data_IF_305896218106
#
_entry.id   IF_305896218106
#
_cell.length_a   1.000
_cell.length_b   1.000
_cell.length_c   1.000
_cell.angle_alpha   90.00
_cell.angle_beta   90.00
_cell.angle_gamma   90.00
#
_symmetry.space_group_name_H-M   'P 1'
#
loop_
_entity.id
_entity.type
_entity.pdbx_description
1 polymer ?
#
# COMPACT_ATOMS: atom_id res chain seq x y z
N UNK A 1 35.31 10.84 -2.23
CA UNK A 1 33.77 10.42 -1.57
C UNK A 1 33.26 9.83 -2.28
N UNK A 2 32.80 8.19 -2.05
CA UNK A 2 31.80 7.70 -2.89
C UNK A 2 30.76 7.17 -2.27
N UNK A 3 29.56 7.22 -2.66
CA UNK A 3 28.21 7.32 -2.29
C UNK A 3 27.82 6.30 -3.24
N UNK A 4 26.63 5.22 -2.16
CA UNK A 4 26.42 3.88 -2.45
C UNK A 4 24.78 4.25 -2.17
N UNK A 5 24.17 4.43 -2.93
CA UNK A 5 22.44 4.57 -2.52
C UNK A 5 21.73 3.32 -2.68
N UNK A 6 20.81 3.02 -1.70
CA UNK A 6 19.77 2.04 -2.03
C UNK A 6 20.85 0.21 -1.60
N UNK A 7 21.65 0.72 -0.36
CA UNK A 7 22.52 -0.44 -0.63
C UNK A 7 21.87 -2.00 -0.15
N UNK A 8 20.45 -1.83 0.50
CA UNK A 8 19.88 -3.13 0.68
C UNK A 8 19.41 -3.51 -0.22
N UNK A 9 19.55 -3.05 -1.67
CA UNK A 9 18.45 -3.41 -3.25
C UNK A 9 20.42 -4.19 -4.13
N UNK A 10 21.31 -3.55 -3.61
CA UNK A 10 22.38 -4.19 -4.51
C UNK A 10 22.51 -5.53 -4.02
N UNK A 11 22.84 -5.96 -4.96
CA UNK A 11 23.08 -7.75 -4.90
C UNK A 11 24.86 -7.71 -4.33
N UNK A 12 25.09 -7.09 -3.84
CA UNK A 12 26.59 -6.91 -3.06
C UNK A 12 27.06 -8.53 -2.79
N UNK A 13 28.01 -9.03 -3.11
CA UNK A 13 28.58 -10.14 -2.84
C UNK A 13 29.09 -10.21 -1.58
N UNK A 14 29.00 -11.27 -0.93
CA UNK A 14 28.96 -11.04 0.87
C UNK A 14 30.39 -10.72 1.39
N UNK A 15 31.58 -10.80 0.76
CA UNK A 15 32.58 -10.14 0.59
C UNK A 15 33.11 -8.76 0.61
N UNK A 16 32.18 -8.25 -0.63
CA UNK A 16 32.65 -6.80 -1.16
C UNK A 16 31.98 -5.73 -0.07
N UNK A 17 31.02 -5.92 0.53
CA UNK A 17 30.43 -4.94 1.81
C UNK A 17 31.33 -4.88 2.81
N UNK A 18 32.16 -5.95 3.62
CA UNK A 18 33.13 -5.30 4.61
C UNK A 18 34.12 -4.79 3.63
N UNK A 19 34.61 -5.24 2.64
CA UNK A 19 36.01 -4.47 2.31
C UNK A 19 35.75 -3.19 1.93
N UNK A 20 34.46 -2.71 1.68
CA UNK A 20 34.24 -0.95 1.13
C UNK A 20 34.06 -0.45 2.62
N UNK A 21 33.73 -1.06 4.03
CA UNK A 21 33.60 -0.68 5.07
C UNK A 21 34.93 -0.30 5.52
N UNK A 22 35.97 -1.22 5.91
CA UNK A 22 37.37 -0.73 5.92
C UNK A 22 38.24 -0.32 4.55
N UNK A 23 37.91 0.11 3.58
CA UNK A 23 38.88 0.26 2.18
C UNK A 23 39.57 1.69 2.63
N UNK A 24 38.84 2.53 3.91
CA UNK A 24 40.14 3.49 4.28
C UNK A 24 40.96 3.03 5.09
N UNK A 25 40.95 1.81 5.29
CA UNK A 25 42.25 1.23 6.24
C UNK A 25 43.22 0.95 5.65
N UNK A 26 42.85 0.90 4.46
CA UNK A 26 43.76 0.99 3.11
C UNK A 26 43.78 1.91 1.82
N UNK A 27 42.95 2.62 1.96
CA UNK A 27 43.07 4.48 1.19
C UNK A 27 42.45 5.23 1.56
N UNK A 28 43.07 6.10 2.80
CA UNK A 28 42.39 7.23 3.91
C UNK A 28 41.73 8.40 3.18
N UNK A 29 42.29 8.21 1.53
CA UNK A 29 41.59 9.26 0.55
C UNK A 29 40.18 9.12 -0.19
N UNK A 30 39.74 8.04 0.46
CA UNK A 30 38.54 7.42 0.13
C UNK A 30 37.20 7.10 1.19
N UNK A 31 36.55 8.28 1.25
CA UNK A 31 35.57 8.22 2.33
C UNK A 31 34.38 7.32 1.45
N UNK A 32 33.64 6.56 2.05
CA UNK A 32 32.41 5.89 2.11
C UNK A 32 31.15 6.30 2.48
N UNK A 33 30.32 6.38 1.68
CA UNK A 33 28.88 6.92 2.39
C UNK A 33 27.34 6.18 1.62
N UNK A 34 27.20 5.53 2.66
CA UNK A 34 25.43 4.52 2.52
C UNK A 34 24.80 5.05 2.64
N UNK A 35 23.63 5.20 1.48
CA UNK A 35 22.31 5.64 1.94
C UNK A 35 21.05 4.38 2.00
N UNK A 36 20.62 4.17 3.22
CA UNK A 36 19.67 3.13 3.44
C UNK A 36 18.45 3.91 3.97
N UNK A 37 17.43 3.02 3.44
CA UNK A 37 15.82 2.95 4.16
C UNK A 37 16.14 1.79 5.48
N UNK A 38 16.97 1.35 5.48
CA UNK A 38 16.60 0.01 6.46
C UNK A 38 18.21 0.93 7.77
N UNK A 39 17.46 0.27 8.93
CA UNK A 39 18.49 0.67 10.50
C UNK A 39 19.80 -0.22 10.06
N UNK A 40 20.81 0.40 10.54
CA UNK A 40 22.15 -0.58 10.57
C UNK A 40 21.87 -1.83 10.91
N UNK A 41 21.62 -2.32 11.77
CA UNK A 41 21.11 -3.53 12.65
C UNK A 41 20.03 -4.46 11.80
N UNK A 42 19.69 -4.23 11.04
CA UNK A 42 18.67 -4.91 9.81
C UNK A 42 20.21 -4.86 8.40
N UNK A 43 21.11 -4.11 8.25
CA UNK A 43 22.01 -4.80 7.17
C UNK A 43 22.76 -5.91 7.75
N UNK A 44 23.35 -5.97 9.19
CA UNK A 44 23.87 -6.85 9.11
C UNK A 44 23.24 -8.58 8.98
N UNK A 45 23.18 -8.50 8.03
CA UNK A 45 22.74 -10.16 7.48
C UNK A 45 23.91 -11.52 7.70
N UNK A 46 25.03 -11.07 7.27
CA UNK A 46 25.78 -12.51 7.52
C UNK A 46 27.33 -12.13 8.67
N UNK A 47 27.67 -11.02 9.09
CA UNK A 47 28.59 -10.79 9.74
C UNK A 47 28.74 -9.91 10.99
N UNK A 48 29.45 -9.77 11.85
CA UNK A 48 30.11 -8.47 12.70
C UNK A 48 30.97 -7.73 11.94
N UNK A 49 30.13 -6.18 11.02
CA UNK A 49 30.90 -5.51 10.43
C UNK A 49 31.15 -4.27 11.49
N UNK A 50 32.42 -3.60 11.60
CA UNK A 50 32.14 -2.33 12.49
C UNK A 50 31.66 -1.45 12.47
N UNK A 51 31.27 -0.94 13.25
CA UNK A 51 29.76 0.28 13.36
C UNK A 51 30.14 1.11 12.87
N UNK A 52 29.56 1.98 10.93
CA UNK A 52 29.85 2.80 11.26
C UNK A 52 28.91 3.94 11.61
N UNK A 53 29.76 5.18 11.31
CA UNK A 53 28.92 6.59 11.73
C UNK A 53 27.65 6.54 11.22
N UNK A 54 26.49 6.20 11.83
CA UNK A 54 25.30 6.28 11.39
C UNK A 54 24.45 7.67 11.84
N UNK A 55 23.87 8.24 10.44
CA UNK A 55 23.29 9.63 10.68
C UNK A 55 22.09 8.96 9.78
N UNK A 56 20.85 9.45 10.56
CA UNK A 56 19.40 9.56 10.74
C UNK A 56 18.72 10.44 10.40
N UNK A 57 18.42 10.75 8.99
CA UNK A 57 17.51 11.37 8.39
C UNK A 57 15.65 10.88 8.98
N UNK A 58 15.92 12.04 9.88
CA UNK A 58 14.25 11.90 10.16
C UNK A 58 13.16 12.21 8.85
N UNK A 59 12.17 11.62 9.01
CA UNK A 59 10.81 11.98 7.94
C UNK A 59 10.44 13.41 8.64
N UNK A 60 10.61 14.84 7.60
CA UNK A 60 9.84 15.63 8.41
C UNK A 60 8.48 15.68 8.87
N UNK A 61 8.60 16.78 9.71
CA UNK A 61 7.12 17.31 10.59
C UNK A 61 6.51 17.90 9.86
N UNK A 62 5.27 17.90 10.26
CA UNK A 62 4.16 18.65 9.46
C UNK A 62 4.47 20.11 8.72
N UNK A 63 5.08 21.12 9.94
CA UNK A 63 5.13 22.52 9.67
C UNK A 63 6.60 22.52 8.88
N UNK A 64 7.53 21.68 8.58
CA UNK A 64 9.05 21.24 8.26
C UNK A 64 8.28 21.46 6.66
N UNK A 65 7.44 20.02 6.15
CA UNK A 65 6.76 20.10 5.14
C UNK A 65 5.77 21.39 4.58
N UNK A 66 5.50 21.90 5.15
CA UNK A 66 4.73 23.12 4.89
C UNK A 66 5.72 23.92 4.40
N UNK A 67 7.16 24.12 5.25
CA UNK A 67 8.38 25.48 5.06
C UNK A 67 9.33 25.02 4.03
N UNK A 68 8.94 23.33 3.54
CA UNK A 68 9.94 22.89 1.89
C UNK A 68 9.11 22.93 1.10
N UNK A 69 7.60 23.29 0.93
CA UNK A 69 6.39 23.36 0.12
C UNK A 69 6.46 25.02 -0.08
N UNK A 70 6.58 25.31 0.57
CA UNK A 70 6.23 26.69 0.27
C UNK A 70 7.46 27.34 -0.14
N UNK A 71 8.79 26.80 -0.21
CA UNK A 71 9.99 27.11 -1.04
C UNK A 71 9.83 26.88 -2.38
N UNK A 72 8.97 25.81 -3.32
CA UNK A 72 8.50 25.29 -4.37
C UNK A 72 7.88 26.32 -4.66
N UNK A 73 6.93 26.92 -4.06
CA UNK A 73 5.37 27.77 -4.26
C UNK A 73 5.98 29.17 -4.72
N UNK A 74 5.51 29.58 -5.87
CA UNK A 74 5.73 30.97 -6.65
C UNK A 74 4.76 31.80 -5.32
N UNK A 75 5.21 32.93 -4.91
CA UNK A 75 4.34 34.32 -4.22
C UNK A 75 2.94 34.53 -4.57
N UNK A 76 2.28 33.71 -4.08
CA UNK A 76 0.65 34.19 -3.93
C UNK A 76 -0.20 34.07 -2.63
N UNK A 77 -0.99 35.05 -2.33
CA UNK A 77 -1.97 35.21 -1.23
C UNK A 77 -2.63 33.82 -0.99
N UNK A 78 -2.18 33.51 0.12
CA UNK A 78 -3.06 31.76 0.92
C UNK A 78 -3.06 30.36 0.47
N UNK A 79 -1.39 30.73 0.01
CA UNK A 79 -0.33 29.24 -0.66
C UNK A 79 -0.27 28.53 1.05
N UNK A 80 0.62 28.92 1.59
CA UNK A 80 0.18 28.27 2.47
C UNK A 80 -0.91 27.51 3.65
N UNK A 81 -2.21 28.51 3.20
CA UNK A 81 -3.49 27.51 3.75
C UNK A 81 -3.93 26.82 2.74
N UNK A 82 -3.39 26.89 1.26
CA UNK A 82 -4.07 25.52 0.51
C UNK A 82 -3.14 24.36 0.71
N UNK A 83 -1.60 24.29 1.08
CA UNK A 83 -0.57 23.65 1.25
C UNK A 83 -0.81 22.82 2.39
N UNK A 84 -1.15 23.65 3.40
CA UNK A 84 -1.67 23.18 4.94
C UNK A 84 -2.95 22.07 4.42
N UNK A 85 -3.82 22.52 3.97
CA UNK A 85 -5.67 21.96 3.89
C UNK A 85 -5.03 20.22 2.74
N UNK A 86 -3.91 20.54 2.05
CA UNK A 86 -3.80 19.39 1.27
C UNK A 86 -2.59 18.52 2.25
N UNK A 87 -2.40 18.83 2.72
CA UNK A 87 -1.47 17.70 3.78
C UNK A 87 -2.11 17.16 4.69
N UNK A 88 -2.98 17.89 5.56
CA UNK A 88 -3.82 17.68 6.67
C UNK A 88 -4.82 15.91 5.68
N UNK A 89 -5.16 16.44 4.55
CA UNK A 89 -6.11 15.96 4.01
C UNK A 89 -5.24 14.53 3.38
N UNK A 90 -3.89 14.45 2.78
CA UNK A 90 -3.56 13.64 2.53
C UNK A 90 -2.38 12.75 2.96
N UNK A 91 -1.90 13.27 4.15
CA UNK A 91 -1.01 12.67 4.97
C UNK A 91 -1.48 11.19 5.61
N UNK A 92 -2.59 10.64 5.52
CA UNK A 92 -3.13 9.66 6.00
C UNK A 92 -2.34 7.88 4.88
N UNK A 93 -2.28 9.26 3.53
CA UNK A 93 -1.55 8.27 2.21
C UNK A 93 -0.36 8.28 2.43
N UNK A 94 0.29 9.45 2.29
CA UNK A 94 1.62 9.89 1.63
C UNK A 94 2.14 10.80 2.54
N UNK A 95 3.37 10.65 2.75
CA UNK A 95 4.21 11.61 3.12
C UNK A 95 5.52 11.51 2.96
N UNK A 96 5.49 11.54 1.26
CA UNK A 96 6.29 11.51 0.24
C UNK A 96 6.57 13.10 -0.56
N UNK A 97 7.33 13.29 0.01
CA UNK A 97 7.65 15.40 -0.34
C UNK A 97 7.61 15.65 -2.18
N UNK A 98 8.00 14.47 -2.73
CA UNK A 98 7.63 14.88 -4.27
C UNK A 98 6.60 14.66 -4.33
N UNK A 99 5.61 13.50 -4.53
CA UNK A 99 4.44 13.03 -4.23
C UNK A 99 3.27 14.47 -3.79
N UNK A 100 3.98 14.86 -2.87
CA UNK A 100 3.19 16.50 -2.43
C UNK A 100 3.33 17.40 -3.40
N UNK A 101 4.33 17.60 -3.55
CA UNK A 101 5.02 18.55 -4.35
C UNK A 101 4.48 18.62 -5.53
N UNK A 102 4.04 17.21 -6.38
CA UNK A 102 3.00 17.44 -7.58
C UNK A 102 2.05 17.41 -7.25
N UNK A 103 1.17 16.90 -6.38
CA UNK A 103 -0.42 16.92 -5.85
C UNK A 103 -0.54 18.75 -5.85
N UNK A 104 -0.31 19.67 -5.54
CA UNK A 104 0.18 20.90 -5.09
C UNK A 104 0.27 21.66 -6.29
N UNK A 105 0.80 20.80 -7.70
CA UNK A 105 1.43 21.99 -8.64
C UNK A 105 -0.02 21.44 -9.31
N UNK A 106 -0.95 20.14 -8.87
CA UNK A 106 -2.42 19.88 -9.62
C UNK A 106 -3.25 20.34 -9.33
N UNK A 107 -3.17 20.69 -7.97
CA UNK A 107 -4.19 21.23 -7.53
C UNK A 107 -4.58 22.48 -7.31
N UNK A 108 -3.47 23.24 -6.99
CA UNK A 108 -3.79 24.53 -6.96
C UNK A 108 -4.06 25.19 -7.97
N UNK A 109 -3.84 25.11 -9.43
CA UNK A 109 -4.89 26.17 -9.95
C UNK A 109 -6.79 25.92 -9.93
N UNK A 110 -6.95 24.59 -9.48
CA UNK A 110 -8.48 24.34 -9.26
C UNK A 110 -8.87 24.82 -7.74
N UNK A 111 -7.72 24.98 -6.91
CA UNK A 111 -8.27 25.79 -5.92
C UNK A 111 -8.30 27.41 -5.88
N UNK A 112 -7.51 28.17 -6.57
CA UNK A 112 -7.37 29.05 -7.18
C UNK A 112 -9.03 29.57 -7.67
N UNK A 113 -9.43 28.75 -8.57
CA UNK A 113 -10.13 28.70 -10.23
C UNK A 113 -11.79 29.76 -9.16
N UNK A 114 -12.06 28.55 -8.29
CA UNK A 114 -13.51 29.57 -7.82
C UNK A 114 -13.15 31.23 -7.31
N UNK A 115 -11.72 31.42 -6.54
CA UNK A 115 -11.96 32.86 -6.25
C UNK A 115 -11.59 33.54 -7.51
N UNK A 116 -10.93 33.52 -8.64
CA UNK A 116 -10.88 33.75 -9.94
C UNK A 116 -12.15 34.05 -10.56
N UNK A 117 -13.18 33.13 -10.24
CA UNK A 117 -14.39 33.23 -10.82
C UNK A 117 -14.85 34.44 -10.11
N UNK A 118 -15.17 34.69 -9.15
CA UNK A 118 -15.58 36.02 -7.51
C UNK A 118 -16.59 34.36 -7.51
N UNK A 119 -16.71 33.76 -7.46
CA UNK A 119 -17.38 32.26 -6.60
C UNK A 119 -17.11 32.31 -4.85
N UNK A 120 -16.57 32.44 -4.77
CA UNK A 120 -15.46 32.45 -3.41
C UNK A 120 -14.66 33.37 -2.66
N UNK A 121 -14.19 34.33 -2.13
CA UNK A 121 -13.23 34.68 -0.78
C UNK A 121 -12.35 34.02 -0.62
N UNK A 122 -11.02 34.94 -0.81
CA UNK A 122 -9.53 33.58 -0.55
C UNK A 122 -10.22 33.64 1.58
N UNK A 123 -11.03 34.40 2.02
CA UNK A 123 -10.93 34.36 3.58
C UNK A 123 -12.01 33.14 3.65
N UNK A 124 -12.87 33.14 2.78
CA UNK A 124 -14.18 32.32 2.81
C UNK A 124 -13.69 30.55 3.17
N UNK A 125 -12.91 29.93 3.76
CA UNK A 125 -12.31 29.24 4.09
C UNK A 125 -12.86 27.75 3.47
N UNK A 126 -14.00 27.30 4.14
CA UNK A 126 -15.20 26.62 4.26
C UNK A 126 -15.95 26.48 3.33
N UNK A 127 -15.90 27.57 2.68
CA UNK A 127 -16.72 27.49 1.23
C UNK A 127 -16.00 26.88 0.27
N UNK A 128 -14.78 27.74 0.02
CA UNK A 128 -13.54 27.24 -0.69
C UNK A 128 -13.40 25.85 -0.35
N UNK A 129 -13.05 25.30 0.11
CA UNK A 129 -13.18 23.80 0.52
C UNK A 129 -14.49 23.15 0.39
N UNK A 130 -15.67 23.38 0.16
CA UNK A 130 -16.85 22.50 -0.27
C UNK A 130 -16.67 22.33 -1.70
N UNK A 131 -16.11 23.53 -2.10
CA UNK A 131 -15.66 23.80 -4.13
C UNK A 131 -14.47 22.94 -4.25
N UNK A 132 -13.71 22.98 -3.78
CA UNK A 132 -12.11 22.14 -3.95
C UNK A 132 -12.32 21.06 -3.63
N UNK A 133 -13.34 20.10 -2.81
CA UNK A 133 -13.28 19.07 -2.32
C UNK A 133 -13.38 18.01 -2.95
N UNK A 134 -14.22 18.17 -4.30
CA UNK A 134 -14.29 17.07 -5.41
C UNK A 134 -12.67 16.60 -6.43
N UNK A 135 -12.35 17.63 -6.24
CA UNK A 135 -10.84 17.84 -7.02
C UNK A 135 -9.51 17.25 -6.02
N UNK A 136 -9.66 17.86 -4.36
CA UNK A 136 -9.13 16.59 -3.56
C UNK A 136 -9.51 15.39 -3.30
N UNK A 137 -10.63 14.71 -3.76
CA UNK A 137 -11.35 13.71 -3.72
C UNK A 137 -10.57 12.98 -4.79
N UNK A 138 -10.95 13.06 -6.09
CA UNK A 138 -10.42 12.68 -7.58
C UNK A 138 -8.87 12.38 -7.09
N UNK A 139 -8.14 13.27 -6.92
CA UNK A 139 -6.30 13.20 -7.05
C UNK A 139 -6.76 12.41 -5.68
N UNK A 140 -6.71 12.44 -4.45
CA UNK A 140 -6.64 10.96 -3.60
C UNK A 140 -6.87 10.04 -4.30
N UNK A 141 -8.09 9.16 -4.61
CA UNK A 141 -8.39 8.14 -5.83
C UNK A 141 -7.37 7.91 -6.79
N UNK A 142 -6.58 8.57 -7.57
CA UNK A 142 -5.90 8.17 -8.39
C UNK A 142 -4.57 8.54 -7.45
N UNK A 143 -4.01 8.88 -6.45
CA UNK A 143 -2.93 8.85 -5.87
C UNK A 143 -2.87 7.13 -5.31
N UNK A 144 -3.96 7.23 -4.51
CA UNK A 144 -4.74 5.84 -4.18
C UNK A 144 -3.95 4.85 -5.08
N UNK A 145 -5.23 4.84 -6.13
CA UNK A 145 -5.01 3.85 -7.29
C UNK A 145 -3.66 3.88 -7.46
N UNK A 146 -2.79 5.06 -7.94
CA UNK A 146 -1.37 5.33 -8.74
C UNK A 146 -0.53 4.31 -8.07
N UNK A 147 -0.48 4.40 -6.30
CA UNK A 147 0.15 3.89 -5.43
C UNK A 147 0.24 2.35 -5.14
N UNK A 148 -1.08 1.86 -5.31
CA UNK A 148 -1.51 0.80 -6.16
C UNK A 148 -1.17 -0.08 -7.66
N UNK A 149 -0.86 0.55 -8.17
CA UNK A 149 -0.59 0.79 -9.61
C UNK A 149 0.64 0.46 -9.88
N UNK A 150 1.84 1.50 -9.66
CA UNK A 150 2.96 1.68 -9.17
C UNK A 150 3.76 0.44 -8.61
N UNK A 151 2.68 0.28 -7.74
CA UNK A 151 3.05 -0.78 -7.18
C UNK A 151 2.39 -2.20 -8.16
N UNK A 152 2.92 -1.92 -9.58
CA UNK A 152 2.74 -3.60 -10.09
C UNK A 152 3.12 -4.28 -9.60
N UNK A 153 2.55 -4.92 -8.28
CA UNK A 153 2.01 -6.29 -7.81
C UNK A 153 1.84 -7.09 -9.26
N UNK A 154 2.93 -7.68 -9.62
CA UNK A 154 2.79 -8.57 -10.63
C UNK A 154 2.74 -10.16 -9.65
N UNK A 155 1.78 -10.35 -8.90
CA UNK A 155 1.93 -11.18 -8.09
C UNK A 155 1.84 -12.60 -9.15
N UNK A 156 2.38 -13.75 -8.86
CA UNK A 156 2.29 -14.92 -9.68
C UNK A 156 0.69 -15.36 -9.93
N UNK A 157 0.95 -16.02 -11.06
CA UNK A 157 -0.76 -16.62 -11.14
C UNK A 157 -1.43 -17.38 -10.06
N UNK A 158 -0.84 -18.64 -9.58
CA UNK A 158 -1.59 -19.01 -8.31
C UNK A 158 -1.10 -18.34 -7.06
N UNK A 159 -0.22 -17.00 -6.58
CA UNK A 159 -0.57 -15.88 -6.15
C UNK A 159 -1.70 -15.34 -5.83
N UNK A 160 -2.18 -14.81 -6.75
CA UNK A 160 -3.50 -13.99 -7.76
C UNK A 160 -4.41 -14.92 -6.96
N UNK A 161 -4.48 -16.16 -7.29
CA UNK A 161 -6.09 -16.86 -6.84
C UNK A 161 -5.78 -17.13 -5.45
N UNK A 162 -4.49 -17.54 -4.61
CA UNK A 162 -4.61 -17.55 -2.75
C UNK A 162 -4.95 -16.43 -2.33
N UNK A 163 -4.50 -14.91 -3.32
CA UNK A 163 -5.25 -13.43 -2.71
C UNK A 163 -6.56 -13.94 -2.95
N UNK A 164 -7.18 -13.93 -4.36
CA UNK A 164 -8.91 -14.15 -4.00
C UNK A 164 -9.18 -14.93 -3.50
N UNK A 165 -8.90 -16.22 -3.26
CA UNK A 165 -9.02 -17.20 -1.61
C UNK A 165 -9.40 -16.64 -0.56
N UNK A 166 -8.26 -15.31 -0.41
CA UNK A 166 -8.03 -14.63 0.88
C UNK A 166 -8.99 -14.14 1.03
N UNK A 167 -9.58 -13.15 0.29
CA UNK A 167 -10.57 -12.39 0.12
C UNK A 167 -12.17 -12.70 0.38
N UNK A 168 -12.40 -13.85 -0.15
CA UNK A 168 -13.23 -14.58 -0.13
C UNK A 168 -13.72 -15.64 1.63
N UNK A 169 -12.41 -15.96 1.77
CA UNK A 169 -12.18 -16.42 3.18
C UNK A 169 -12.65 -15.56 4.06
N UNK A 170 -12.69 -14.43 4.18
CA UNK A 170 -12.26 -13.08 5.15
C UNK A 170 -14.08 -12.20 4.64
N UNK A 171 -14.35 -12.30 3.84
CA UNK A 171 -15.15 -11.60 3.35
C UNK A 171 -16.74 -12.56 3.83
N UNK A 172 -16.97 -13.78 3.67
CA UNK A 172 -17.53 -14.75 3.41
C UNK A 172 -17.85 -16.10 4.85
N UNK A 173 -18.86 -15.48 5.62
CA UNK A 173 -19.09 -16.46 6.59
C UNK A 173 -18.72 -18.23 6.70
N UNK A 174 -17.87 -18.87 7.38
CA UNK A 174 -17.17 -20.15 6.98
C UNK A 174 -18.93 -20.98 7.31
N UNK A 175 -20.04 -20.94 7.47
CA UNK A 175 -21.23 -21.68 7.25
C UNK A 175 -22.00 -21.81 5.81
N UNK A 176 -20.99 -20.59 4.79
CA UNK A 176 -21.46 -20.89 3.34
C UNK A 176 -20.45 -21.82 2.59
N UNK A 177 -19.39 -21.66 2.60
CA UNK A 177 -17.98 -22.49 2.40
C UNK A 177 -18.83 -23.63 1.41
N UNK A 178 -19.60 -24.68 2.24
CA UNK A 178 -20.01 -25.91 1.41
C UNK A 178 -21.41 -25.45 0.20
N UNK A 179 -21.61 -24.09 0.11
CA UNK A 179 -22.05 -23.50 -0.86
C UNK A 179 -21.62 -23.10 -2.00
N UNK A 180 -20.87 -22.30 -1.71
CA UNK A 180 -20.05 -21.90 -2.49
C UNK A 180 -18.75 -22.59 -3.12
N UNK A 181 -18.20 -23.35 -2.94
CA UNK A 181 -17.19 -24.03 -2.87
C UNK A 181 -16.49 -25.71 -2.83
N UNK A 182 -18.61 -26.19 -2.81
CA UNK A 182 -18.43 -27.49 -3.50
C UNK A 182 -19.03 -27.64 -4.93
N UNK A 183 -18.57 -28.37 -5.43
CA UNK A 183 -19.29 -29.56 -7.28
C UNK A 183 -20.21 -29.48 -6.49
N UNK A 184 -21.27 -28.56 -7.74
CA UNK A 184 -22.72 -28.85 -7.39
C UNK A 184 -23.42 -27.70 -6.48
N UNK A 185 -22.75 -26.83 -5.65
CA UNK A 185 -23.48 -26.04 -5.06
C UNK A 185 -24.05 -24.67 -5.17
N UNK A 186 -24.76 -24.37 -4.92
CA UNK A 186 -25.97 -23.46 -5.51
C UNK A 186 -25.46 -21.94 -5.65
N UNK A 187 -24.54 -21.70 -6.56
CA UNK A 187 -23.50 -19.82 -6.31
C UNK A 187 -25.06 -18.70 -6.55
N UNK A 188 -25.55 -19.38 -6.48
CA UNK A 188 -26.90 -17.65 -6.54
C UNK A 188 -26.47 -16.89 -5.31
N UNK A 189 -26.65 -15.70 -5.54
CA UNK A 189 -26.62 -14.77 -4.74
C UNK A 189 -27.40 -14.59 -3.63
N UNK A 190 -27.78 -14.47 -2.39
CA UNK A 190 -28.65 -14.55 -1.17
C UNK A 190 -28.80 -12.89 -1.24
N UNK A 191 -29.87 -12.26 -1.23
CA UNK A 191 -29.87 -11.14 -0.72
C UNK A 191 -30.40 -11.68 1.07
N UNK A 192 -29.39 -11.20 2.06
CA UNK A 192 -30.59 -11.17 3.70
C UNK A 192 -30.49 -9.78 4.18
N UNK A 193 -31.60 -9.41 4.64
CA UNK A 193 -31.82 -7.94 5.27
C UNK A 193 -31.08 -7.64 6.21
N UNK A 194 -30.08 -8.33 6.95
CA UNK A 194 -29.34 -8.35 8.39
C UNK A 194 -28.36 -8.58 8.69
N UNK A 195 -27.81 -7.07 8.78
CA UNK A 195 -26.55 -6.84 9.16
C UNK A 195 -25.47 -7.14 8.27
N UNK A 196 -25.29 -5.78 7.46
CA UNK A 196 -24.23 -6.11 6.26
C UNK A 196 -22.87 -6.57 6.97
N UNK A 197 -22.45 -7.55 6.62
CA UNK A 197 -21.40 -8.50 7.34
C UNK A 197 -19.88 -7.57 7.05
N UNK A 198 -19.83 -6.60 5.59
CA UNK A 198 -18.76 -5.90 5.26
C UNK A 198 -18.55 -5.07 6.10
N UNK A 199 -19.63 -4.09 6.94
CA UNK A 199 -19.32 -3.29 7.82
C UNK A 199 -18.66 -3.12 9.08
N UNK A 200 -18.81 -4.79 9.71
CA UNK A 200 -17.96 -5.64 10.50
C UNK A 200 -16.04 -5.60 10.10
N UNK A 201 -16.12 -5.59 8.76
CA UNK A 201 -14.40 -5.63 8.25
C UNK A 201 -14.39 -7.01 8.26
N UNK A 202 -13.01 -7.38 7.29
CA UNK A 202 -12.61 -8.71 6.58
C UNK A 202 -12.45 -9.89 8.36
N UNK A 203 -12.73 -11.08 8.22
CA UNK A 203 -12.69 -11.66 9.84
C UNK A 203 -11.35 -12.37 9.47
N UNK A 204 -10.81 -12.96 10.40
CA UNK A 204 -9.65 -13.96 10.39
C UNK A 204 -10.30 -15.65 10.36
N UNK A 205 -9.59 -16.35 9.26
CA UNK A 205 -9.69 -17.83 9.37
C UNK A 205 -8.53 -18.54 9.42
N UNK A 206 -8.81 -19.81 9.49
CA UNK A 206 -7.40 -20.99 9.56
C UNK A 206 -7.21 -21.10 8.04
N UNK A 207 -5.79 -21.84 7.53
CA UNK A 207 -4.74 -21.76 6.76
C UNK A 207 -5.78 -23.29 5.64
N UNK A 208 -6.39 -24.06 6.76
CA UNK A 208 -6.85 -25.23 5.73
C UNK A 208 -8.37 -24.73 5.00
N UNK A 209 -8.95 -23.47 5.50
CA UNK A 209 -10.26 -23.00 4.69
C UNK A 209 -9.43 -21.95 4.04
N UNK A 210 -8.14 -21.27 3.76
CA UNK A 210 -7.57 -20.71 2.66
C UNK A 210 -7.46 -21.96 1.62
N UNK A 211 -6.67 -22.84 1.83
CA UNK A 211 -6.08 -23.97 1.20
C UNK A 211 -7.61 -24.27 0.22
N UNK A 212 -8.84 -25.20 1.10
CA UNK A 212 -9.58 -25.39 0.84
C UNK A 212 -10.32 -24.32 -0.15
N UNK A 213 -10.72 -23.09 -0.09
CA UNK A 213 -10.85 -22.36 -1.28
C UNK A 213 -10.42 -22.01 -2.27
N UNK A 214 -9.03 -21.60 -2.13
CA UNK A 214 -8.11 -21.96 -3.18
C UNK A 214 -8.47 -23.07 -4.07
N UNK A 215 -8.11 -24.45 -3.74
CA UNK A 215 -8.14 -25.42 -4.57
C UNK A 215 -9.40 -25.71 -4.82
N UNK A 216 -10.42 -25.16 -4.70
CA UNK A 216 -12.12 -24.95 -5.30
C UNK A 216 -12.16 -24.25 -6.51
N UNK A 217 -11.94 -22.89 -6.40
CA UNK A 217 -11.56 -21.92 -7.07
C UNK A 217 -11.43 -21.92 -8.31
N UNK A 218 -9.29 -23.26 -8.06
CA UNK A 218 -8.73 -23.29 -9.19
C UNK A 218 -9.52 -24.53 -10.17
N UNK A 219 -9.29 -24.05 -11.34
CA UNK A 219 -9.66 -25.15 -12.41
C UNK A 219 -8.77 -26.21 -13.13
N UNK A 220 -7.23 -25.79 -12.17
CA UNK A 220 -6.28 -26.47 -12.79
C UNK A 220 -5.11 -27.38 -11.80
N UNK A 221 -4.81 -28.61 -12.50
CA UNK A 221 -3.50 -29.09 -11.35
C UNK A 221 -2.47 -28.27 -11.06
N UNK A 222 -1.95 -28.69 -9.81
CA UNK A 222 -1.32 -27.84 -8.76
C UNK A 222 -0.07 -28.55 -8.83
N UNK A 223 1.03 -27.59 -9.49
CA UNK A 223 2.20 -28.65 -9.40
C UNK A 223 2.89 -28.50 -8.17
N UNK A 224 2.56 -27.51 -6.69
CA UNK A 224 3.23 -27.80 -5.51
C UNK A 224 3.20 -27.10 -4.33
N UNK A 225 3.94 -26.68 -3.47
CA UNK A 225 3.33 -26.03 -1.80
C UNK A 225 3.14 -24.65 -2.27
N UNK A 226 2.16 -23.77 -1.45
CA UNK A 226 1.83 -22.70 -1.53
C UNK A 226 2.51 -21.85 -0.38
N UNK A 227 3.66 -20.64 -0.48
CA UNK A 227 3.89 -20.43 0.70
C UNK A 227 2.78 -19.25 0.29
N UNK A 228 2.21 -18.38 1.84
CA UNK A 228 1.77 -17.11 2.26
C UNK A 228 2.75 -16.23 2.42
N UNK A 229 4.00 -16.55 2.78
CA UNK A 229 5.29 -15.43 3.34
C UNK A 229 5.00 -14.33 2.39
N UNK A 230 4.81 -14.26 1.14
CA UNK A 230 5.19 -13.48 0.29
C UNK A 230 3.76 -11.95 0.28
N UNK A 231 2.65 -13.10 0.23
CA UNK A 231 1.62 -11.75 0.58
C UNK A 231 1.18 -11.25 1.43
N UNK A 232 1.83 -12.03 2.98
CA UNK A 232 2.33 -11.24 4.40
C UNK A 232 2.83 -10.53 4.01
N UNK A 233 4.45 -10.51 3.31
CA UNK A 233 5.35 -9.29 3.87
C UNK A 233 5.22 -8.21 3.07
N UNK A 234 4.25 -8.19 1.61
CA UNK A 234 3.50 -7.49 1.03
C UNK A 234 2.45 -7.12 1.64
N UNK A 235 2.12 -7.32 3.13
CA UNK A 235 0.95 -6.88 3.66
C UNK A 235 -0.79 -6.75 3.21
N UNK A 236 -0.53 -7.74 1.97
CA UNK A 236 -1.91 -8.18 1.42
C UNK A 236 -2.48 -9.11 2.30
N UNK A 237 -1.65 -9.87 3.21
CA UNK A 237 -2.28 -10.83 4.31
C UNK A 237 -1.80 -10.16 5.70
N UNK A 238 -2.96 -9.97 6.79
CA UNK A 238 -2.03 -10.21 7.92
C UNK A 238 -2.28 -11.01 8.65
N UNK A 239 -1.10 -11.81 9.38
CA UNK A 239 -0.84 -12.74 10.49
C UNK A 239 -2.03 -12.56 11.81
N UNK A 240 -2.56 -13.30 12.38
CA UNK A 240 -3.29 -12.68 13.58
C UNK A 240 -2.48 -13.02 14.36
N UNK A 241 -2.00 -14.07 15.09
CA UNK A 241 -1.26 -14.81 16.04
C UNK A 241 0.25 -15.23 15.58
N UNK A 242 0.91 -15.64 16.43
CA UNK A 242 2.20 -16.03 16.31
C UNK A 242 2.45 -17.88 16.06
N UNK A 243 1.45 -18.35 16.63
CA UNK A 243 1.81 -19.48 16.98
C UNK A 243 1.32 -21.18 15.59
N UNK A 244 2.03 -22.13 15.50
CA UNK A 244 2.18 -22.99 14.23
C UNK A 244 0.54 -22.72 13.20
N UNK A 245 -0.76 -23.15 14.37
CA UNK A 245 -1.33 -23.10 14.12
C UNK A 245 -2.60 -21.03 13.99
N UNK A 246 -1.72 -20.72 13.25
CA UNK A 246 -2.18 -19.04 13.07
C UNK A 246 -3.02 -18.65 12.20
N UNK A 247 -4.08 -17.94 12.24
CA UNK A 247 -5.52 -17.51 11.70
C UNK A 247 -4.51 -15.98 10.80
N UNK A 248 -4.96 -16.03 9.42
CA UNK A 248 -4.90 -14.98 8.63
C UNK A 248 -6.12 -14.17 8.21
N UNK A 249 -5.62 -12.71 8.24
CA UNK A 249 -7.06 -12.17 7.60
C UNK A 249 -6.79 -11.30 6.23
N UNK A 250 -7.70 -10.95 5.07
CA UNK A 250 -6.88 -10.23 4.02
C UNK A 250 -7.16 -8.80 4.30
N UNK A 251 -6.37 -8.18 3.83
CA UNK A 251 -6.10 -6.72 3.98
C UNK A 251 -6.28 -6.09 2.89
N UNK A 252 -6.82 -6.29 1.83
CA UNK A 252 -7.04 -5.91 0.47
C UNK A 252 -8.72 -5.15 0.63
N UNK A 253 -9.06 -4.27 0.17
CA UNK A 253 -10.29 -3.42 -0.75
C UNK A 253 -10.71 -4.39 -2.14
N UNK A 254 -12.55 -4.27 -1.94
CA UNK A 254 -13.03 -4.80 -2.76
C UNK A 254 -12.70 -4.51 -4.36
N UNK A 255 -11.78 -3.29 -4.73
CA UNK A 255 -11.84 -2.61 -5.60
C UNK A 255 -10.77 -3.26 -6.29
N UNK A 256 -9.54 -3.52 -5.37
CA UNK A 256 -7.99 -4.42 -5.57
C UNK A 256 -8.44 -5.87 -6.10
N UNK A 257 -9.42 -6.52 -5.15
CA UNK A 257 -9.45 -8.24 -5.56
C UNK A 257 -10.49 -7.83 -7.52
N UNK A 258 -11.33 -7.02 -7.18
CA UNK A 258 -11.71 -7.10 -8.98
C UNK A 258 -10.58 -6.74 -9.87
N UNK A 259 -9.99 -5.83 -9.95
CA UNK A 259 -8.81 -5.52 -10.75
C UNK A 259 -7.90 -7.19 -10.71
N UNK A 260 -7.42 -7.93 -9.53
CA UNK A 260 -6.79 -8.75 -9.25
C UNK A 260 -7.52 -10.31 -10.16
N UNK A 261 -8.75 -9.99 -9.77
CA UNK A 261 -9.78 -11.28 -10.23
C UNK A 261 -10.06 -10.77 -11.74
N UNK A 262 -10.28 -10.27 -12.58
CA UNK A 262 -10.00 -9.68 -14.10
C UNK A 262 -8.94 -9.93 -14.45
N UNK A 263 -7.96 -9.50 -14.03
CA UNK A 263 -6.15 -10.29 -14.80
C UNK A 263 -6.27 -11.27 -14.84
N UNK A 264 -7.32 -12.38 -13.98
CA UNK A 264 -6.72 -13.63 -14.35
C UNK A 264 -8.20 -14.40 -14.55
N UNK A 265 -8.99 -13.61 -15.22
CA UNK A 265 -10.32 -14.28 -15.67
C UNK A 265 -11.52 -14.74 -14.72
N UNK A 266 -11.62 -14.49 -13.77
CA UNK A 266 -11.98 -14.90 -12.28
C UNK A 266 -13.30 -14.28 -12.32
N UNK A 267 -13.76 -14.44 -11.80
CA UNK A 267 -15.72 -13.13 -12.02
C UNK A 267 -15.62 -13.59 -10.08
N UNK A 268 -15.22 -13.14 -9.42
CA UNK A 268 -15.26 -13.02 -7.89
C UNK A 268 -16.81 -12.58 -7.23
N UNK A 269 -17.44 -12.31 -7.97
CA UNK A 269 -19.09 -11.50 -7.43
C UNK A 269 -19.71 -12.49 -7.54
N UNK A 270 -19.96 -14.30 -8.41
CA UNK A 270 -20.17 -15.10 -8.00
C UNK A 270 -19.69 -15.98 -6.77
N UNK A 271 -18.84 -15.41 -5.80
CA UNK A 271 -18.41 -16.34 -4.80
C UNK A 271 -18.76 -15.58 -3.45
N UNK A 272 -19.20 -14.08 -3.65
CA UNK A 272 -19.22 -13.51 -2.49
C UNK A 272 -20.83 -13.38 -1.77
N UNK A 273 -20.65 -13.90 -0.29
CA UNK A 273 -21.67 -12.93 -0.11
C UNK A 273 -22.08 -11.75 0.32
N UNK A 274 -23.35 -10.91 0.12
CA UNK A 274 -23.89 -9.99 0.28
C UNK A 274 -23.68 -8.67 -0.18
N UNK A 275 -22.50 -8.78 -1.43
CA UNK A 275 -21.75 -7.67 -2.34
C UNK A 275 -23.04 -7.24 -3.28
N UNK A 276 -23.57 -6.15 -3.31
CA UNK A 276 -24.16 -5.81 -4.28
C UNK A 276 -23.87 -4.71 -5.06
N UNK A 277 -23.37 -4.20 -6.11
CA UNK A 277 -22.81 -2.75 -6.43
C UNK A 277 -23.87 -1.45 -5.69
N UNK A 278 -22.39 -1.14 -4.68
CA UNK A 278 -22.58 0.20 -4.22
C UNK A 278 -22.65 1.33 -5.41
#
# INVERSE_FOLDING_TARGET
MQVFDQIEELDIEPNVFPFLMKLHEIQPQIQIIFISFLKWNLLQKYFLYPQPLTVNFQKYSRDETIQILMLDGKDFMKYEQFVGLVIDSISSVTTNLNELRYLCSVLYPKYIEPIKEGKATADQSSKLFTLFQRHLQVAFNNLFLRTMNDKKIELPYYTKFLLIASFLGSFNPSRLDNRFFTKGGEKKIIKHKSKRQQLLGPKAFDIERLLAIFYSILDQEIPGCFDISTLVNLRLLIKVNNHLNYKIKCNVGYEFILIVSKSVSFDISKYLYDFTEI
#
